data_IF_418622729575
#
_entry.id   IF_418622729575
#
_cell.length_a   1.000
_cell.length_b   1.000
_cell.length_c   1.000
_cell.angle_alpha   90.00
_cell.angle_beta   90.00
_cell.angle_gamma   90.00
#
_symmetry.space_group_name_H-M   'P 1'
#
loop_
_entity.id
_entity.type
_entity.pdbx_description
1 polymer ?
#
# COMPACT_ATOMS: atom_id res chain seq x y z
N UNK A 1 -21.82 -11.11 -5.25
CA UNK A 1 -20.08 -9.83 -5.59
C UNK A 1 -20.89 -8.88 -6.33
N UNK A 2 -21.24 -7.36 -5.69
CA UNK A 2 -21.07 -6.56 -6.24
C UNK A 2 -20.39 -6.37 -7.51
N UNK A 3 -20.92 -5.31 -8.74
CA UNK A 3 -20.89 -5.18 -10.04
C UNK A 3 -19.56 -4.06 -9.95
N UNK A 4 -19.74 -3.34 -9.12
CA UNK A 4 -18.36 -2.12 -9.17
C UNK A 4 -17.26 -2.94 -8.87
N UNK A 5 -17.29 -4.19 -7.79
CA UNK A 5 -16.12 -5.21 -7.62
C UNK A 5 -15.28 -5.93 -8.96
N UNK A 6 -16.51 -5.76 -9.55
CA UNK A 6 -15.71 -7.21 -10.62
C UNK A 6 -15.22 -6.31 -12.18
N UNK A 7 -15.81 -5.06 -12.27
CA UNK A 7 -15.26 -3.94 -12.86
C UNK A 7 -13.72 -3.81 -12.96
N UNK A 8 -13.09 -2.84 -11.57
CA UNK A 8 -11.80 -3.11 -11.00
C UNK A 8 -11.03 -4.17 -11.21
N UNK A 9 -11.46 -5.40 -10.76
CA UNK A 9 -10.53 -6.38 -11.35
C UNK A 9 -10.19 -6.73 -12.57
N UNK A 10 -11.16 -6.66 -13.54
CA UNK A 10 -10.91 -6.71 -14.93
C UNK A 10 -9.98 -5.42 -15.02
N UNK A 11 -10.15 -4.50 -14.84
CA UNK A 11 -9.36 -3.15 -15.34
C UNK A 11 -7.50 -3.50 -14.44
N UNK A 12 -7.47 -4.40 -13.30
CA UNK A 12 -6.18 -4.69 -12.60
C UNK A 12 -5.65 -5.84 -13.78
N UNK A 13 -6.82 -6.85 -14.20
CA UNK A 13 -6.21 -7.79 -14.85
C UNK A 13 -5.76 -7.39 -16.09
N UNK A 14 -6.18 -6.24 -17.22
CA UNK A 14 -6.00 -5.76 -17.96
C UNK A 14 -4.28 -5.09 -17.52
N UNK A 15 -4.68 -4.17 -17.02
CA UNK A 15 -2.94 -3.50 -16.58
C UNK A 15 -1.70 -4.37 -16.13
N UNK A 16 -2.03 -5.65 -15.55
CA UNK A 16 -1.34 -6.45 -15.69
C UNK A 16 -0.90 -7.58 -16.82
N UNK A 17 -1.53 -7.08 -17.67
CA UNK A 17 -1.36 -8.30 -19.20
C UNK A 17 -0.51 -7.25 -19.62
N UNK A 18 -0.98 -5.88 -19.65
CA UNK A 18 -0.26 -4.83 -20.61
C UNK A 18 1.24 -4.76 -20.03
N UNK A 19 1.56 -5.11 -18.58
CA UNK A 19 2.66 -5.25 -17.98
C UNK A 19 3.74 -6.26 -18.31
N UNK A 20 2.97 -7.55 -18.08
CA UNK A 20 3.48 -8.84 -18.61
C UNK A 20 4.19 -8.34 -20.11
N UNK A 21 3.22 -7.43 -21.32
CA UNK A 21 3.54 -7.70 -22.68
C UNK A 21 5.00 -6.54 -22.87
N UNK A 22 4.70 -5.66 -21.57
CA UNK A 22 5.61 -4.49 -21.58
C UNK A 22 7.34 -5.57 -21.05
N UNK A 23 7.41 -6.19 -20.04
CA UNK A 23 8.38 -6.87 -19.60
C UNK A 23 8.68 -7.83 -20.72
N UNK A 24 8.33 -8.97 -21.40
CA UNK A 24 8.27 -9.30 -22.25
C UNK A 24 9.15 -9.06 -23.71
N UNK A 25 8.33 -7.88 -24.05
CA UNK A 25 8.54 -7.60 -25.40
C UNK A 25 9.76 -6.50 -25.50
N UNK A 26 10.00 -5.67 -24.20
CA UNK A 26 10.81 -4.73 -24.11
C UNK A 26 12.12 -4.78 -23.13
N UNK A 27 12.68 -6.04 -23.00
CA UNK A 27 13.97 -6.49 -22.19
C UNK A 27 14.89 -5.45 -22.04
N UNK A 28 15.40 -4.91 -23.18
CA UNK A 28 16.28 -3.95 -23.17
C UNK A 28 15.94 -2.18 -22.45
N UNK A 29 14.55 -1.75 -22.46
CA UNK A 29 13.88 -1.04 -21.53
C UNK A 29 14.17 -0.63 -20.42
N UNK A 30 14.75 -2.33 -19.68
CA UNK A 30 14.49 -2.46 -18.40
C UNK A 30 15.86 -1.95 -17.78
N UNK A 31 16.21 -1.23 -17.38
CA UNK A 31 17.30 -0.79 -16.84
C UNK A 31 17.29 -1.48 -15.35
N UNK A 32 19.28 -1.88 -14.83
CA UNK A 32 19.42 -2.38 -14.30
C UNK A 32 20.54 -2.47 -13.32
N UNK A 33 20.70 -1.95 -11.91
CA UNK A 33 21.40 -1.51 -10.92
C UNK A 33 22.95 -2.34 -11.16
N UNK A 34 23.63 -1.37 -10.91
CA UNK A 34 24.99 -2.30 -10.66
C UNK A 34 25.37 -3.15 -9.48
N UNK A 35 26.04 -3.77 -9.52
CA UNK A 35 26.10 -4.59 -8.46
C UNK A 35 24.84 -5.63 -8.11
N UNK A 36 24.06 -5.65 -9.10
CA UNK A 36 22.37 -6.42 -8.79
C UNK A 36 22.48 -7.46 -7.91
N UNK A 37 23.45 -8.94 -7.68
CA UNK A 37 24.21 -9.49 -6.86
C UNK A 37 23.83 -9.42 -5.31
N UNK A 38 24.20 -8.01 -5.43
CA UNK A 38 24.07 -7.32 -3.71
C UNK A 38 23.49 -6.45 -3.26
N UNK A 39 22.09 -6.33 -3.92
CA UNK A 39 21.03 -5.30 -3.86
C UNK A 39 19.69 -6.23 -3.50
N UNK A 40 18.65 -5.56 -2.72
CA UNK A 40 17.55 -6.43 -2.11
C UNK A 40 16.62 -5.76 -3.00
N UNK A 41 15.79 -6.57 -3.75
CA UNK A 41 14.73 -6.20 -4.10
C UNK A 41 13.20 -6.12 -3.42
N UNK A 42 12.43 -5.22 -3.68
CA UNK A 42 10.75 -5.06 -3.74
C UNK A 42 9.86 -5.35 -4.41
N UNK A 43 9.18 -5.85 -4.58
CA UNK A 43 7.99 -5.99 -5.66
C UNK A 43 6.71 -5.73 -5.05
N UNK A 44 5.95 -4.67 -5.69
CA UNK A 44 4.13 -4.73 -5.26
C UNK A 44 3.73 -5.51 -6.04
N UNK A 45 2.74 -6.03 -5.99
CA UNK A 45 2.00 -7.12 -6.73
C UNK A 45 0.54 -6.49 -6.68
N UNK A 46 -0.60 -6.60 -8.00
CA UNK A 46 -1.43 -6.01 -7.64
C UNK A 46 -2.85 -6.82 -6.48
N UNK A 47 -2.50 -8.10 -6.50
CA UNK A 47 -3.28 -8.96 -5.66
C UNK A 47 -2.58 -8.69 -4.35
N UNK A 48 -3.30 -8.52 -3.01
CA UNK A 48 -2.67 -8.78 -1.88
C UNK A 48 -2.63 -9.95 -1.08
N UNK A 49 -1.78 -10.71 -0.56
CA UNK A 49 -1.63 -11.56 0.49
C UNK A 49 -2.29 -11.59 1.84
N UNK A 50 -2.51 -12.35 2.02
CA UNK A 50 -3.63 -11.96 3.72
C UNK A 50 -3.12 -13.63 4.24
N UNK A 51 -2.84 -13.60 5.37
CA UNK A 51 -2.61 -14.92 6.54
C UNK A 51 -3.80 -14.19 7.69
N UNK A 52 -4.44 -14.98 7.85
CA UNK A 52 -4.98 -14.72 9.41
C UNK A 52 -4.43 -15.79 10.38
N UNK A 53 -3.80 -14.90 11.38
CA UNK A 53 -2.77 -15.50 12.31
C UNK A 53 -4.43 -16.32 13.20
N UNK A 54 -3.21 -17.22 13.78
CA UNK A 54 -3.88 -17.71 15.16
C UNK A 54 -3.35 -17.42 16.28
N UNK A 55 -4.43 -16.48 16.99
CA UNK A 55 -3.92 -15.61 18.15
C UNK A 55 -4.60 -16.10 19.26
N UNK A 56 -4.23 -16.44 20.84
CA UNK A 56 -5.15 -16.45 21.91
C UNK A 56 -5.13 -15.33 22.46
N UNK A 57 -6.64 -14.68 22.35
CA UNK A 57 -7.43 -13.80 23.11
C UNK A 57 -7.90 -13.77 24.71
N UNK A 58 -7.47 -13.01 25.70
CA UNK A 58 -8.32 -13.05 26.42
C UNK A 58 -9.86 -12.38 26.65
N UNK A 59 -10.48 -12.97 27.09
CA UNK A 59 -11.81 -11.85 26.76
C UNK A 59 -11.43 -10.75 28.12
N UNK A 60 -13.12 -10.26 28.44
CA UNK A 60 -12.88 -8.98 29.42
C UNK A 60 -13.84 -9.94 31.01
N UNK A 61 -13.79 -11.39 30.81
CA UNK A 61 -14.06 -12.45 31.63
C UNK A 61 -12.74 -13.27 32.11
N UNK A 62 -12.03 -12.63 31.71
CA UNK A 62 -10.75 -13.63 31.70
C UNK A 62 -10.45 -15.12 30.99
N UNK A 63 -11.07 -15.16 30.07
CA UNK A 63 -11.58 -16.54 29.23
C UNK A 63 -10.32 -16.67 27.74
N UNK A 64 -9.00 -17.21 28.22
CA UNK A 64 -8.51 -17.32 26.82
C UNK A 64 -9.72 -18.43 25.73
N UNK A 65 -9.53 -17.21 25.10
CA UNK A 65 -10.48 -17.38 23.30
C UNK A 65 -9.40 -17.37 22.22
N UNK A 66 -8.80 -18.82 21.66
CA UNK A 66 -8.55 -18.57 20.22
C UNK A 66 -9.41 -18.20 19.41
N UNK A 67 -8.24 -17.09 18.56
CA UNK A 67 -9.24 -16.22 17.25
C UNK A 67 -7.99 -17.00 15.82
N UNK A 68 -8.37 -16.93 14.57
CA UNK A 68 -8.16 -17.18 13.61
C UNK A 68 -8.32 -18.57 13.16
N UNK A 69 -7.95 -18.88 11.81
CA UNK A 69 -8.12 -20.17 11.56
C UNK A 69 -6.36 -20.33 10.80
N UNK A 70 -5.37 -19.61 10.89
CA UNK A 70 -3.85 -20.18 10.25
C UNK A 70 -4.05 -19.81 8.69
N UNK A 71 -4.94 -19.93 8.14
CA UNK A 71 -5.04 -19.61 6.44
C UNK A 71 -4.59 -18.41 5.73
N UNK A 72 -4.41 -18.88 4.78
CA UNK A 72 -3.61 -17.69 3.77
C UNK A 72 -4.19 -18.24 2.36
N UNK A 73 -4.20 -16.76 1.87
CA UNK A 73 -4.38 -16.54 0.23
C UNK A 73 -3.81 -15.12 -0.31
N UNK A 74 -4.50 -15.33 -1.85
CA UNK A 74 -4.28 -13.97 -2.38
C UNK A 74 -5.67 -13.36 -2.67
N UNK A 75 -6.02 -11.84 -2.72
CA UNK A 75 -7.40 -11.29 -3.00
C UNK A 75 -6.67 -9.95 -4.10
N UNK A 76 -7.47 -9.74 -5.04
CA UNK A 76 -7.61 -8.31 -5.72
C UNK A 76 -8.71 -7.28 -4.20
N UNK A 77 -9.16 -8.01 -3.59
CA UNK A 77 -9.80 -7.09 -3.11
C UNK A 77 -9.11 -6.53 -1.65
N UNK A 78 -9.14 -5.80 -1.04
CA UNK A 78 -8.98 -5.60 0.50
C UNK A 78 -9.71 -6.08 1.71
N UNK A 79 -8.85 -7.17 2.11
CA UNK A 79 -9.30 -8.06 3.20
C UNK A 79 -9.00 -7.03 4.67
N UNK A 80 -10.28 -7.02 5.41
CA UNK A 80 -10.20 -6.44 6.64
C UNK A 80 -10.64 -7.30 7.95
N UNK A 81 -11.31 -8.74 7.33
CA UNK A 81 -11.18 -10.02 8.01
C UNK A 81 -11.02 -10.87 7.24
N UNK A 82 -10.60 -12.31 7.94
CA UNK A 82 -10.69 -13.87 7.44
C UNK A 82 -11.68 -13.95 6.67
N UNK A 83 -11.70 -14.43 5.15
CA UNK A 83 -12.75 -14.81 4.41
C UNK A 83 -12.90 -16.10 5.34
N UNK A 84 -12.32 -16.98 5.92
CA UNK A 84 -12.76 -18.11 6.19
C UNK A 84 -13.11 -18.42 7.43
N UNK A 85 -13.18 -17.69 8.73
CA UNK A 85 -13.54 -17.50 10.04
C UNK A 85 -13.35 -16.43 10.46
N UNK A 86 -13.97 -14.74 9.47
CA UNK A 86 -14.43 -13.57 10.06
C UNK A 86 -13.46 -13.02 11.24
N UNK A 87 -11.83 -13.87 11.50
CA UNK A 87 -10.95 -12.95 12.61
C UNK A 87 -10.55 -11.66 12.07
N UNK A 88 -10.46 -10.53 12.57
CA UNK A 88 -9.57 -9.35 12.58
C UNK A 88 -8.35 -9.59 12.65
N UNK A 89 -8.19 -10.74 12.86
CA UNK A 89 -6.42 -10.81 13.21
C UNK A 89 -5.90 -11.50 11.54
N UNK A 90 -6.16 -10.58 10.99
CA UNK A 90 -5.75 -10.67 9.37
C UNK A 90 -4.05 -9.76 9.10
N UNK A 91 -3.14 -10.57 8.95
CA UNK A 91 -2.41 -9.73 8.02
C UNK A 91 -2.36 -9.66 6.20
N UNK A 92 -2.28 -8.49 5.86
CA UNK A 92 -2.29 -8.23 4.58
C UNK A 92 -1.14 -7.29 4.21
N UNK A 93 -0.31 -8.02 2.76
CA UNK A 93 0.16 -7.06 2.17
C UNK A 93 0.40 -7.38 0.85
N UNK A 94 0.60 -6.38 0.19
CA UNK A 94 0.88 -6.59 -1.45
C UNK A 94 2.54 -6.84 -1.79
N UNK A 95 3.22 -6.43 -0.65
CA UNK A 95 4.39 -6.20 -0.74
C UNK A 95 5.44 -7.63 -0.71
N UNK A 96 6.58 -8.10 -1.78
CA UNK A 96 6.83 -8.92 -1.65
C UNK A 96 8.60 -9.13 -1.63
N UNK A 97 9.59 -8.90 0.08
CA UNK A 97 10.67 -8.37 0.07
C UNK A 97 11.57 -9.39 0.22
N UNK A 98 12.88 -8.88 0.42
CA UNK A 98 13.56 -9.60 0.84
C UNK A 98 14.24 -10.95 -0.72
N UNK A 99 14.07 -10.06 -1.38
CA UNK A 99 14.47 -11.02 -3.45
C UNK A 99 15.77 -10.03 -3.65
N UNK A 100 16.32 -11.26 -4.49
CA UNK A 100 17.79 -10.77 -5.05
C UNK A 100 17.91 -11.48 -6.11
N UNK A 101 18.64 -10.71 -6.94
CA UNK A 101 18.51 -11.58 -8.50
C UNK A 101 20.60 -11.63 -8.54
N UNK A 102 21.00 -12.82 -9.34
CA UNK A 102 22.38 -12.67 -10.00
C UNK A 102 22.68 -12.04 -10.82
N UNK A 103 21.70 -11.75 -12.08
CA UNK A 103 21.57 -11.63 -13.48
C UNK A 103 20.64 -11.06 -13.56
N UNK A 104 20.96 -10.14 -14.56
CA UNK A 104 19.46 -9.21 -15.62
C UNK A 104 18.58 -9.95 -16.21
N UNK A 105 19.13 -11.55 -16.38
CA UNK A 105 17.94 -12.24 -17.66
C UNK A 105 17.30 -13.09 -15.78
N UNK A 106 17.92 -13.12 -14.68
CA UNK A 106 17.06 -13.66 -13.60
C UNK A 106 15.75 -13.03 -13.16
N UNK A 107 16.20 -11.23 -13.05
CA UNK A 107 15.38 -10.07 -12.86
C UNK A 107 14.22 -10.22 -13.82
N UNK A 108 14.36 -10.70 -15.38
CA UNK A 108 13.37 -10.04 -16.40
C UNK A 108 12.61 -11.61 -16.80
N UNK A 109 13.57 -12.43 -16.72
CA UNK A 109 12.28 -13.56 -16.11
C UNK A 109 11.35 -13.80 -14.97
N UNK A 110 11.81 -12.83 -13.94
CA UNK A 110 10.87 -12.66 -12.68
C UNK A 110 9.84 -11.74 -12.86
N UNK A 111 9.91 -10.47 -13.56
CA UNK A 111 9.17 -9.82 -13.94
C UNK A 111 8.25 -9.85 -15.29
N UNK A 112 8.93 -10.90 -16.20
CA UNK A 112 7.69 -11.21 -16.62
C UNK A 112 6.73 -12.43 -16.47
N UNK A 113 6.85 -13.41 -15.62
CA UNK A 113 6.70 -13.94 -14.90
C UNK A 113 5.44 -13.86 -13.82
N UNK A 114 5.38 -12.62 -12.74
CA UNK A 114 4.98 -11.81 -11.87
C UNK A 114 4.01 -10.55 -12.96
N UNK A 115 4.74 -9.88 -13.59
CA UNK A 115 3.90 -8.83 -13.79
C UNK A 115 3.62 -7.71 -12.89
N UNK A 116 4.55 -7.38 -12.12
CA UNK A 116 4.11 -6.60 -10.88
C UNK A 116 3.81 -4.78 -11.23
N UNK A 117 3.22 -4.69 -10.29
CA UNK A 117 3.01 -3.27 -10.05
C UNK A 117 3.40 -2.13 -10.04
N UNK A 118 4.33 -3.00 -9.10
CA UNK A 118 6.08 -1.49 -8.87
C UNK A 118 7.28 -2.33 -8.67
N UNK A 119 8.24 -1.95 -9.04
CA UNK A 119 9.49 -2.77 -8.52
C UNK A 119 10.77 -1.82 -7.89
N UNK A 120 11.15 -2.39 -7.20
CA UNK A 120 11.81 -0.98 -6.43
C UNK A 120 13.46 -2.07 -6.55
N UNK A 121 14.31 -1.33 -5.93
CA UNK A 121 15.99 -1.61 -5.32
C UNK A 121 16.01 -1.03 -4.03
N UNK A 122 17.02 -1.70 -2.97
CA UNK A 122 18.04 -1.04 -2.59
C UNK A 122 18.89 -0.03 -2.85
N UNK A 123 18.60 1.23 -2.47
CA UNK A 123 20.30 1.88 -2.73
C UNK A 123 21.68 1.12 -1.65
N UNK A 124 21.13 0.72 -0.59
CA UNK A 124 22.11 -0.20 -0.02
C UNK A 124 22.61 -1.46 -0.89
N UNK A 125 23.62 -1.85 -0.27
CA UNK A 125 24.68 -3.05 -0.71
C UNK A 125 24.56 -3.80 0.00
N UNK A 126 24.28 -5.43 0.26
CA UNK A 126 24.41 -6.11 1.07
C UNK A 126 25.30 -7.47 0.77
N UNK A 127 25.78 -8.52 1.43
CA UNK A 127 26.59 -9.15 1.66
C UNK A 127 25.98 -10.57 1.36
N UNK A 128 24.65 -10.60 2.15
CA UNK A 128 23.31 -11.43 1.66
C UNK A 128 21.68 -10.76 1.58
N UNK A 129 21.43 -9.74 0.70
CA UNK A 129 20.16 -9.56 0.49
C UNK A 129 18.97 -9.96 0.50
N UNK A 130 19.00 -11.19 0.79
CA UNK A 130 17.66 -11.98 0.40
C UNK A 130 17.57 -12.48 2.05
N UNK A 131 18.76 -11.86 2.97
CA UNK A 131 18.04 -12.42 4.36
C UNK A 131 16.90 -11.50 5.12
N UNK A 132 16.49 -12.18 5.78
CA UNK A 132 15.17 -11.54 6.37
C UNK A 132 16.11 -10.58 7.92
N UNK A 133 16.74 -10.64 8.58
CA UNK A 133 17.28 -9.64 9.52
C UNK A 133 18.05 -9.10 9.00
N UNK A 134 18.60 -7.69 9.27
CA UNK A 134 19.20 -6.69 9.46
C UNK A 134 21.19 -7.42 9.67
N UNK A 135 20.74 -7.52 11.03
CA UNK A 135 22.17 -8.38 11.17
C UNK A 135 23.02 -9.37 9.96
N UNK A 136 22.31 -10.56 9.53
CA UNK A 136 22.33 -11.25 8.57
C UNK A 136 22.22 -10.45 7.23
N UNK A 137 22.31 -9.62 6.84
CA UNK A 137 22.24 -9.10 5.67
C UNK A 137 23.45 -8.70 5.52
N UNK A 138 24.30 -8.31 6.71
CA UNK A 138 26.10 -7.63 6.16
C UNK A 138 25.87 -6.86 5.32
N UNK A 139 25.68 -5.42 6.37
CA UNK A 139 25.55 -3.81 5.41
C UNK A 139 27.16 -3.89 4.95
N UNK A 140 26.68 -3.90 3.61
CA UNK A 140 28.23 -2.97 3.01
C UNK A 140 28.73 -1.20 2.76
N UNK A 141 27.43 -0.72 2.19
CA UNK A 141 27.45 0.23 1.92
C UNK A 141 25.66 1.28 1.40
N UNK A 142 26.29 2.21 0.48
CA UNK A 142 24.83 2.50 0.27
C UNK A 142 25.36 3.71 -0.99
N UNK A 143 24.45 3.70 -2.27
CA UNK A 143 23.94 5.16 -2.89
C UNK A 143 23.92 6.23 -1.99
N UNK A 144 23.99 7.73 -2.47
CA UNK A 144 23.46 8.55 -1.98
C UNK A 144 22.38 8.71 -3.34
N UNK A 145 21.32 8.82 -2.55
CA UNK A 145 20.03 9.33 -3.68
C UNK A 145 19.31 10.44 -3.14
N UNK A 146 18.50 11.03 -3.90
CA UNK A 146 18.05 12.48 -4.03
C UNK A 146 16.80 12.00 -4.01
N UNK A 147 15.30 12.44 -3.75
CA UNK A 147 14.01 12.12 -4.35
C UNK A 147 13.70 13.63 -4.32
N UNK A 148 12.99 14.26 -5.33
CA UNK A 148 12.49 15.28 -5.70
C UNK A 148 10.86 15.16 -6.18
N UNK A 149 10.36 15.16 -5.11
CA UNK A 149 8.57 15.39 -5.09
C UNK A 149 8.15 16.03 -5.68
N UNK A 150 7.71 16.04 -7.14
CA UNK A 150 6.99 17.04 -7.57
C UNK A 150 5.83 17.79 -6.89
N UNK A 151 5.03 17.08 -6.05
CA UNK A 151 3.93 17.74 -5.66
C UNK A 151 4.46 18.06 -4.52
N UNK A 152 5.88 18.66 -3.48
CA UNK A 152 6.00 19.74 -3.05
C UNK A 152 6.72 21.08 -3.71
N UNK A 153 6.90 21.01 -4.75
CA UNK A 153 7.32 21.67 -5.72
C UNK A 153 5.70 22.86 -5.47
N UNK A 154 6.00 24.16 -5.19
CA UNK A 154 4.97 25.22 -5.62
C UNK A 154 5.21 26.09 -7.14
N UNK A 155 4.65 25.01 -8.33
CA UNK A 155 4.69 25.34 -9.19
C UNK A 155 3.07 26.01 -10.00
N UNK A 156 3.24 26.86 -10.73
CA UNK A 156 1.87 27.57 -11.57
C UNK A 156 0.90 26.79 -12.24
N UNK A 157 1.72 25.81 -13.02
CA UNK A 157 0.97 24.72 -13.57
C UNK A 157 0.37 23.43 -13.11
N UNK A 158 0.87 23.63 -11.60
CA UNK A 158 0.01 22.39 -10.62
C UNK A 158 -1.26 22.31 -11.34
N UNK A 159 -1.82 23.62 -11.29
CA UNK A 159 -3.17 24.10 -11.39
C UNK A 159 -3.99 23.26 -13.06
N UNK A 160 -3.33 23.10 -13.78
CA UNK A 160 -3.59 22.38 -15.11
C UNK A 160 -3.19 20.78 -14.91
N UNK A 161 -2.46 20.52 -14.25
CA UNK A 161 -2.46 18.72 -14.22
C UNK A 161 -2.26 18.03 -13.41
N UNK A 162 -2.65 18.54 -12.10
CA UNK A 162 -2.58 18.17 -10.94
C UNK A 162 -4.02 17.83 -10.49
N UNK A 163 -4.68 16.76 -10.06
CA UNK A 163 -6.07 16.80 -9.67
C UNK A 163 -5.89 16.05 -8.12
N UNK A 164 -7.46 16.45 -7.55
CA UNK A 164 -7.96 16.20 -6.42
C UNK A 164 -9.06 15.33 -6.81
N UNK A 165 -9.09 14.98 -5.64
CA UNK A 165 -10.58 14.11 -5.13
C UNK A 165 -10.65 13.92 -3.76
N UNK A 166 -12.33 14.67 -3.16
CA UNK A 166 -12.51 14.32 -1.84
C UNK A 166 -12.34 12.54 -1.74
N UNK A 167 -11.92 12.52 -0.41
CA UNK A 167 -11.45 10.93 0.42
C UNK A 167 -12.68 10.51 0.85
N UNK A 168 -13.87 11.38 0.81
CA UNK A 168 -14.95 10.85 1.37
C UNK A 168 -16.03 10.37 0.44
N UNK A 169 -15.89 8.28 0.85
CA UNK A 169 -16.83 7.98 -0.63
C UNK A 169 -18.17 8.02 -1.19
N UNK A 170 -18.34 9.01 -0.11
CA UNK A 170 -19.93 9.47 -0.18
C UNK A 170 -20.11 10.59 -1.02
N UNK A 171 -18.44 11.47 -1.22
CA UNK A 171 -18.31 12.78 -1.62
C UNK A 171 -17.69 12.54 -2.92
N UNK A 172 -18.63 12.70 -4.28
CA UNK A 172 -17.57 12.88 -4.97
C UNK A 172 -16.62 14.60 -5.84
N UNK A 173 -16.81 15.37 -5.09
CA UNK A 173 -16.21 16.62 -5.26
C UNK A 173 -14.51 16.27 -5.86
N UNK A 174 -14.42 17.08 -7.00
CA UNK A 174 -13.02 16.93 -7.44
C UNK A 174 -13.19 18.47 -7.78
N UNK A 175 -11.59 18.74 -8.23
CA UNK A 175 -10.84 19.88 -9.00
C UNK A 175 -9.47 19.64 -9.36
N UNK A 176 -8.76 21.06 -8.98
CA UNK A 176 -7.21 20.49 -9.85
C UNK A 176 -6.55 21.81 -9.01
N UNK A 177 -5.37 21.35 -9.17
CA UNK A 177 -4.11 22.06 -8.15
C UNK A 177 -3.78 21.60 -7.28
N UNK A 178 -3.84 22.59 -5.93
CA UNK A 178 -3.22 21.87 -4.40
C UNK A 178 -4.74 21.25 -3.57
N UNK A 179 -5.05 20.18 -3.25
CA UNK A 179 -6.07 19.82 -2.76
C UNK A 179 -6.54 20.84 -1.71
N UNK A 180 -7.86 21.56 -1.02
CA UNK A 180 -8.52 21.77 -0.13
C UNK A 180 -8.13 21.77 1.22
N UNK A 181 -7.72 22.31 2.11
CA UNK A 181 -7.51 21.59 3.64
C UNK A 181 -8.94 21.01 3.65
N UNK A 182 -10.10 21.69 3.60
CA UNK A 182 -11.07 21.73 3.95
C UNK A 182 -11.95 21.25 2.54
N UNK A 183 -12.64 19.90 2.15
CA UNK A 183 -13.31 19.93 0.87
C UNK A 183 -14.51 20.66 0.81
N UNK A 184 -14.55 21.48 0.15
CA UNK A 184 -15.85 22.69 -0.59
C UNK A 184 -17.56 21.63 -0.26
N UNK A 185 -17.19 20.41 -0.46
CA UNK A 185 -19.07 19.57 -0.39
C UNK A 185 -19.28 19.09 0.94
N UNK A 186 -17.91 18.61 1.51
CA UNK A 186 -18.22 18.22 3.48
C UNK A 186 -18.40 19.16 4.34
N UNK A 187 -17.49 20.25 3.95
CA UNK A 187 -17.24 20.96 5.09
C UNK A 187 -16.07 20.28 6.47
N UNK A 188 -16.20 20.83 7.30
CA UNK A 188 -15.18 20.24 8.51
C UNK A 188 -15.76 18.55 8.67
N UNK A 189 -14.98 17.99 8.59
CA UNK A 189 -14.96 16.46 9.07
C UNK A 189 -14.32 16.11 9.96
N UNK A 190 -14.48 15.24 10.88
CA UNK A 190 -13.34 14.83 11.71
C UNK A 190 -13.32 13.04 11.65
N UNK A 191 -12.34 12.31 12.47
CA UNK A 191 -12.46 11.66 12.97
C UNK A 191 -11.96 11.06 14.00
N UNK A 192 -12.04 9.88 14.62
CA UNK A 192 -11.17 9.29 15.71
C UNK A 192 -10.16 8.81 15.28
N UNK A 193 -9.10 8.92 15.81
CA UNK A 193 -7.44 8.34 15.77
C UNK A 193 -7.14 6.81 16.19
N UNK A 194 -8.32 6.17 17.04
CA UNK A 194 -8.56 5.06 17.53
C UNK A 194 -8.91 4.46 16.74
N UNK A 195 -8.58 3.22 15.95
CA UNK A 195 -9.19 2.37 14.87
C UNK A 195 -10.13 1.38 15.36
N UNK A 196 -10.42 1.09 16.07
CA UNK A 196 -11.20 -0.23 17.49
C UNK A 196 -12.40 0.92 18.03
N UNK A 197 -12.49 2.06 17.19
CA UNK A 197 -13.56 3.10 17.84
C UNK A 197 -14.35 3.56 16.27
N UNK A 198 -13.57 3.99 15.70
CA UNK A 198 -14.10 4.65 14.26
C UNK A 198 -15.30 5.62 13.99
N UNK A 199 -15.29 6.13 15.05
CA UNK A 199 -16.36 7.64 15.28
C UNK A 199 -15.71 8.59 14.17
N UNK A 200 -16.60 9.00 13.56
CA UNK A 200 -16.37 10.18 12.65
C UNK A 200 -17.74 11.13 13.01
N UNK A 201 -17.42 12.85 12.25
CA UNK A 201 -18.51 13.50 12.32
C UNK A 201 -18.52 14.71 12.10
N UNK A 202 -19.35 15.15 11.44
CA UNK A 202 -19.46 17.08 10.91
C UNK A 202 -19.14 17.80 12.22
N UNK A 203 -18.74 19.15 11.60
CA UNK A 203 -18.63 20.64 12.32
C UNK A 203 -16.84 20.28 12.62
N UNK A 204 -16.95 21.31 14.36
CA UNK A 204 -15.68 21.32 14.62
C UNK A 204 -15.08 20.43 15.19
N UNK A 205 -13.69 20.14 14.92
CA UNK A 205 -12.91 19.31 15.44
C UNK A 205 -13.00 19.19 17.12
N UNK A 206 -13.55 18.17 18.07
CA UNK A 206 -13.64 18.01 19.07
C UNK A 206 -11.91 17.74 19.62
N UNK A 207 -12.15 18.22 20.60
CA UNK A 207 -10.79 18.02 21.30
C UNK A 207 -10.18 16.45 21.60
N UNK A 208 -11.00 15.53 21.78
CA UNK A 208 -11.28 14.48 22.32
C UNK A 208 -12.38 13.26 21.34
N UNK A 209 -12.55 12.28 21.11
CA UNK A 209 -13.45 11.45 20.33
C UNK A 209 -14.37 11.37 21.55
N UNK A 210 -15.58 11.84 21.08
CA UNK A 210 -17.40 11.64 22.39
C UNK A 210 -16.86 9.98 23.05
N UNK A 211 -16.51 9.40 22.01
CA UNK A 211 -17.12 7.92 22.50
C UNK A 211 -15.82 7.47 23.25
N UNK A 212 -14.81 7.21 22.67
CA UNK A 212 -13.41 6.44 23.26
C UNK A 212 -12.91 7.60 23.87
N UNK A 213 -12.45 8.78 24.13
CA UNK A 213 -11.83 9.54 24.69
C UNK A 213 -10.60 9.75 23.70
N UNK A 214 -10.40 9.35 22.93
CA UNK A 214 -8.95 9.23 21.93
C UNK A 214 -8.55 10.39 20.79
N UNK A 215 -7.52 10.56 20.55
CA UNK A 215 -6.97 11.52 19.64
C UNK A 215 -8.13 11.91 18.67
N UNK A 216 -8.45 12.84 17.93
CA UNK A 216 -9.23 12.99 16.60
C UNK A 216 -8.22 13.77 16.13
N UNK A 217 -8.54 13.93 14.45
CA UNK A 217 -8.15 14.23 13.49
C UNK A 217 -8.89 14.92 12.68
N UNK A 218 -8.61 16.16 12.23
CA UNK A 218 -9.28 16.94 11.16
C UNK A 218 -8.95 16.00 9.73
N UNK A 219 -9.70 15.14 9.04
CA UNK A 219 -9.84 14.42 7.79
C UNK A 219 -8.89 15.35 6.96
N UNK A 220 -8.02 15.17 6.11
CA UNK A 220 -7.27 15.94 5.32
C UNK A 220 -7.79 15.70 3.70
N UNK A 221 -8.73 16.16 3.14
CA UNK A 221 -9.49 15.62 2.18
C UNK A 221 -8.61 15.69 0.79
N UNK A 222 -8.00 15.11 0.02
CA UNK A 222 -7.47 15.55 -1.44
C UNK A 222 -6.23 14.15 -1.05
N UNK A 223 -6.78 12.87 -2.01
CA UNK A 223 -6.16 12.06 -3.11
C UNK A 223 -5.85 13.29 -4.60
N UNK A 224 -4.05 13.51 -4.38
CA UNK A 224 -3.38 14.25 -5.61
C UNK A 224 -2.68 13.44 -6.29
N UNK A 225 -2.93 13.78 -7.58
CA UNK A 225 -1.85 13.07 -8.66
C UNK A 225 -1.21 14.05 -8.93
#
# INVERSE_FOLDING_TARGET
MSVQNQETTTTIMKLRLLFHKYYSENPKSIDVPQQIHTREFAIQAWESNWRCRQQTITDDSGNKIQTGCGQSGKSFKSITQCPNCASKAVSVTSWTRHQGYKSKEDLLRNLTKIAPHSVYHSAAFYGVPTAISMSEKEWIGAELVFDIDADHLDLECANDHDAWKCKNPECNQSGTGTPPEICPSCGEYWYCNNLDCDKQGEGKLPKICPECKSKTSRKLFGFHT
#
